data_IF_945352817570
#
_entry.id   IF_945352817570
#
_cell.length_a   1.000
_cell.length_b   1.000
_cell.length_c   1.000
_cell.angle_alpha   90.00
_cell.angle_beta   90.00
_cell.angle_gamma   90.00
#
_symmetry.space_group_name_H-M   'P 1'
#
loop_
_entity.id
_entity.type
_entity.pdbx_description
1 polymer ?
#
# COMPACT_ATOMS: atom_id res chain seq x y z
N UNK A 1 -13.43 10.25 13.36
CA UNK A 1 -11.92 10.91 13.04
C UNK A 1 -11.44 10.37 14.19
N UNK A 2 -11.47 11.05 15.19
CA UNK A 2 -10.88 10.52 16.76
C UNK A 2 -10.55 9.33 17.33
N UNK A 3 -11.29 8.19 16.52
CA UNK A 3 -11.73 6.66 16.79
C UNK A 3 -10.34 6.21 15.99
N UNK A 4 -10.79 6.89 14.49
CA UNK A 4 -9.65 6.25 13.39
C UNK A 4 -8.32 6.91 14.06
N UNK A 5 -8.17 7.95 14.32
CA UNK A 5 -6.48 8.63 14.94
C UNK A 5 -5.92 7.62 15.74
N UNK A 6 -6.55 7.34 16.77
CA UNK A 6 -6.27 6.20 18.07
C UNK A 6 -6.23 4.68 17.36
N UNK A 7 -6.87 4.17 16.92
CA UNK A 7 -6.90 2.77 16.28
C UNK A 7 -6.09 2.52 15.30
N UNK A 8 -6.33 3.48 14.33
CA UNK A 8 -4.92 2.92 13.02
C UNK A 8 -3.56 2.80 13.16
N UNK A 9 -2.67 3.69 14.08
CA UNK A 9 -1.59 3.79 14.26
C UNK A 9 -1.26 1.95 15.22
N UNK A 10 -1.92 1.70 16.22
CA UNK A 10 -2.03 0.80 16.57
C UNK A 10 -2.44 -0.58 16.09
N UNK A 11 -3.31 -0.99 15.19
CA UNK A 11 -3.61 -1.70 14.16
C UNK A 11 -2.80 -2.04 13.17
N UNK A 12 -2.07 -0.26 12.34
CA UNK A 12 -0.70 -0.44 11.45
C UNK A 12 0.30 -1.32 12.54
N UNK A 13 0.73 -0.99 13.67
CA UNK A 13 2.17 -1.40 13.89
C UNK A 13 1.81 -3.02 14.10
N UNK A 14 0.25 -3.42 14.56
CA UNK A 14 0.58 -4.95 14.76
C UNK A 14 0.25 -5.48 13.37
N UNK A 15 -0.30 -5.30 11.95
CA UNK A 15 0.24 -5.33 10.72
C UNK A 15 0.88 -5.76 10.25
N UNK A 16 2.46 -4.51 11.07
CA UNK A 16 4.05 -4.58 10.21
C UNK A 16 4.20 -5.57 11.38
N UNK A 17 3.98 -5.82 12.26
CA UNK A 17 4.63 -6.99 13.31
C UNK A 17 4.03 -8.53 12.51
N UNK A 18 3.25 -8.40 12.06
CA UNK A 18 2.69 -9.35 11.32
C UNK A 18 3.43 -10.29 9.93
N UNK A 19 3.48 -8.85 9.40
CA UNK A 19 4.62 -8.86 8.12
C UNK A 19 5.83 -9.33 8.64
N UNK A 20 6.26 -8.83 9.56
CA UNK A 20 8.18 -9.15 9.87
C UNK A 20 7.86 -10.53 10.45
N UNK A 21 6.84 -10.88 10.87
CA UNK A 21 6.73 -12.46 11.22
C UNK A 21 6.69 -13.78 10.15
N UNK A 22 6.17 -13.04 8.89
CA UNK A 22 6.34 -13.43 7.40
C UNK A 22 7.73 -13.43 6.82
N UNK A 23 8.53 -12.17 7.46
CA UNK A 23 9.73 -12.36 6.69
C UNK A 23 11.06 -13.26 7.10
N UNK A 24 11.78 -13.58 6.08
CA UNK A 24 13.03 -14.32 6.46
C UNK A 24 14.38 -13.45 6.01
N UNK A 25 15.71 -13.92 6.13
CA UNK A 25 16.73 -13.14 5.53
C UNK A 25 16.69 -13.52 4.16
N UNK A 26 16.19 -14.85 3.62
CA UNK A 26 16.34 -15.43 2.30
C UNK A 26 15.40 -13.99 1.66
N UNK A 27 14.41 -13.22 2.28
CA UNK A 27 13.61 -12.85 0.87
C UNK A 27 14.17 -11.35 0.72
N UNK A 28 15.02 -11.11 1.32
CA UNK A 28 16.36 -10.01 1.02
C UNK A 28 17.75 -10.50 -0.16
N UNK A 29 17.82 -11.41 0.79
CA UNK A 29 18.54 -12.10 0.05
C UNK A 29 18.56 -12.38 -1.96
N UNK A 30 17.10 -13.18 -1.87
CA UNK A 30 16.56 -13.18 -2.80
C UNK A 30 16.80 -12.11 -4.20
N UNK A 31 16.09 -10.56 -3.74
CA UNK A 31 16.83 -9.67 -3.74
C UNK A 31 18.09 -9.12 -4.41
N UNK A 32 19.10 -9.61 -4.15
CA UNK A 32 20.45 -9.63 -4.71
C UNK A 32 20.91 -10.54 -5.79
N UNK A 33 20.22 -12.03 -5.51
CA UNK A 33 20.53 -12.95 -6.18
C UNK A 33 19.79 -12.53 -7.44
N UNK A 34 18.26 -11.86 -7.64
CA UNK A 34 17.25 -12.14 -8.41
C UNK A 34 17.16 -10.37 -8.61
N UNK A 35 17.55 -9.67 -9.42
CA UNK A 35 17.34 -8.34 -8.89
C UNK A 35 16.62 -7.94 -10.17
N UNK A 36 16.74 -8.60 -11.31
CA UNK A 36 16.16 -7.69 -12.67
C UNK A 36 13.92 -7.39 -12.40
N UNK A 37 13.70 -9.02 -11.57
CA UNK A 37 12.04 -8.93 -11.72
C UNK A 37 11.87 -7.99 -10.39
N UNK A 38 12.73 -7.87 -9.33
CA UNK A 38 12.15 -7.03 -8.46
C UNK A 38 12.87 -5.73 -8.56
N UNK A 39 13.58 -4.84 -9.16
CA UNK A 39 14.07 -3.85 -9.81
C UNK A 39 12.39 -2.91 -10.68
N UNK A 40 11.96 -3.90 -11.55
CA UNK A 40 10.95 -3.64 -12.47
C UNK A 40 9.24 -3.53 -11.24
N UNK A 41 9.64 -3.82 -10.30
CA UNK A 41 8.02 -3.99 -9.66
C UNK A 41 8.32 -2.93 -8.69
N UNK A 42 9.76 -2.63 -8.35
CA UNK A 42 10.30 -1.82 -7.33
C UNK A 42 9.88 -0.29 -8.18
N UNK A 43 10.49 -0.36 -9.75
CA UNK A 43 10.38 1.16 -9.91
C UNK A 43 8.75 1.68 -10.60
N UNK A 44 7.73 -0.14 -10.81
CA UNK A 44 6.90 0.34 -11.03
C UNK A 44 5.78 0.90 -9.76
N UNK A 45 6.22 0.69 -8.75
CA UNK A 45 4.85 0.70 -7.50
C UNK A 45 5.85 1.91 -7.18
N UNK A 46 7.16 2.26 -6.80
CA UNK A 46 7.71 3.45 -5.95
C UNK A 46 7.71 4.40 -6.66
N UNK A 47 8.03 4.80 -8.17
CA UNK A 47 8.20 5.54 -9.22
C UNK A 47 6.66 5.89 -9.80
N UNK A 48 6.51 4.91 -10.98
CA UNK A 48 5.72 5.17 -11.51
C UNK A 48 4.37 5.20 -11.06
N UNK A 49 4.19 4.41 -9.83
CA UNK A 49 2.74 4.86 -9.49
C UNK A 49 2.17 6.84 -9.21
N UNK A 50 3.19 6.90 -8.46
CA UNK A 50 2.84 8.36 -8.15
C UNK A 50 2.88 8.79 -9.41
N UNK A 51 4.03 8.74 -10.10
CA UNK A 51 3.74 9.68 -11.58
C UNK A 51 2.59 9.94 -12.36
N UNK A 52 2.02 8.38 -12.06
CA UNK A 52 0.70 8.58 -12.81
C UNK A 52 -0.65 8.60 -12.31
N UNK A 53 -0.54 8.48 -10.73
CA UNK A 53 -1.05 9.28 -9.91
C UNK A 53 -1.26 10.65 -10.01
N UNK A 54 -0.12 11.24 -10.07
CA UNK A 54 -0.09 12.79 -10.44
C UNK A 54 -0.61 13.16 -11.70
N UNK A 55 -0.38 13.07 -12.58
CA UNK A 55 -0.93 12.68 -13.85
C UNK A 55 -2.29 12.71 -13.92
N UNK A 56 -3.16 11.67 -13.40
CA UNK A 56 -4.65 11.73 -13.80
C UNK A 56 -4.88 12.80 -12.31
N UNK A 57 -4.37 13.49 -11.67
CA UNK A 57 -5.22 13.90 -10.69
C UNK A 57 -4.80 15.79 -11.74
N UNK A 58 -3.78 15.77 -12.06
CA UNK A 58 -3.81 17.14 -13.12
C UNK A 58 -4.96 17.27 -14.26
N UNK A 59 -4.81 15.96 -14.82
CA UNK A 59 -6.01 15.45 -15.80
C UNK A 59 -7.54 15.69 -15.62
N UNK A 60 -8.02 14.56 -14.37
CA UNK A 60 -9.38 15.46 -13.56
C UNK A 60 -9.55 16.50 -13.25
N UNK A 61 -8.27 17.42 -13.14
CA UNK A 61 -8.60 18.64 -11.89
C UNK A 61 -9.47 18.50 -10.84
N UNK A 62 -9.06 17.59 -9.85
CA UNK A 62 -9.56 17.53 -8.93
C UNK A 62 -9.33 18.35 -7.77
N UNK A 63 -10.58 18.79 -6.81
CA UNK A 63 -10.27 19.35 -5.41
C UNK A 63 -8.82 18.95 -4.49
N UNK A 64 -7.92 20.11 -4.30
CA UNK A 64 -7.06 19.62 -4.06
C UNK A 64 -6.60 18.63 -2.94
N UNK A 65 -7.58 18.59 -1.68
CA UNK A 65 -7.82 17.51 -0.47
C UNK A 65 -8.09 16.17 -1.26
N UNK A 66 -8.82 15.97 -2.27
CA UNK A 66 -8.80 14.85 -2.70
C UNK A 66 -7.46 14.46 -3.61
N UNK A 67 -7.19 15.40 -4.58
CA UNK A 67 -5.67 15.30 -5.16
C UNK A 67 -4.75 14.98 -4.83
N UNK A 68 -4.88 15.61 -3.29
CA UNK A 68 -3.77 14.82 -2.70
C UNK A 68 -3.35 13.55 -1.57
N UNK A 69 -5.35 13.06 -1.63
CA UNK A 69 -5.44 12.09 -0.89
C UNK A 69 -5.23 10.57 -1.85
N UNK A 70 -5.55 10.80 -3.03
CA UNK A 70 -4.94 10.06 -3.84
C UNK A 70 -3.62 9.98 -4.12
N UNK A 71 -1.97 11.10 -4.09
CA UNK A 71 -1.37 10.88 -3.63
C UNK A 71 -0.80 10.32 -2.63
N UNK A 72 -1.40 10.21 -1.58
CA UNK A 72 -1.02 9.50 -0.23
C UNK A 72 -1.19 7.90 -0.61
N UNK A 73 -2.63 7.72 -1.02
CA UNK A 73 -2.63 5.90 -1.14
C UNK A 73 -1.61 5.70 -2.51
N UNK A 74 -1.14 6.79 -3.43
CA UNK A 74 -0.29 5.96 -4.64
C UNK A 74 1.00 5.90 -3.83
N UNK A 75 1.52 6.58 -2.74
CA UNK A 75 2.69 6.78 -2.60
C UNK A 75 2.64 5.44 -1.23
N UNK A 76 1.77 5.15 -0.72
CA UNK A 76 1.50 3.86 0.13
C UNK A 76 2.69 3.06 -0.59
N UNK A 77 3.07 1.59 0.10
CA UNK A 77 4.23 0.57 -0.24
C UNK A 77 3.09 -0.41 -0.85
N UNK A 78 2.56 -1.56 -1.60
CA UNK A 78 2.40 -2.63 -1.31
C UNK A 78 1.51 -3.58 0.00
N UNK A 79 0.50 -3.76 0.06
CA UNK A 79 -0.39 -4.77 1.27
C UNK A 79 -0.03 -5.79 1.52
N UNK A 80 -0.03 -6.45 2.57
CA UNK A 80 0.13 -7.63 3.23
C UNK A 80 -0.55 -8.79 1.83
N UNK A 81 -2.24 -8.09 1.59
CA UNK A 81 -3.04 -8.42 1.30
C UNK A 81 -2.59 -8.92 -0.39
N UNK A 82 -1.45 -8.48 -1.32
CA UNK A 82 -1.12 -8.28 -2.29
C UNK A 82 -0.45 -9.98 -2.30
N UNK A 83 0.44 -9.98 -1.50
CA UNK A 83 0.82 -11.23 -1.28
C UNK A 83 -0.14 -12.88 -1.33
N UNK A 84 -1.53 -12.84 -0.65
CA UNK A 84 -2.60 -13.53 -0.74
C UNK A 84 -3.08 -13.31 -2.18
N UNK A 85 -2.96 -12.19 -2.71
CA UNK A 85 -3.83 -12.33 -4.04
C UNK A 85 -3.03 -12.90 -4.80
N UNK A 86 -1.40 -12.22 -4.89
CA UNK A 86 -0.50 -13.14 -5.79
C UNK A 86 -0.67 -14.69 -5.86
N UNK A 87 -0.40 -15.06 -4.52
CA UNK A 87 -0.81 -16.58 -4.48
C UNK A 87 -1.95 -16.71 -5.30
N UNK A 88 -3.42 -16.10 -5.21
CA UNK A 88 -4.13 -16.76 -6.16
C UNK A 88 -4.75 -16.66 -7.44
N UNK A 89 -3.34 -15.66 -7.71
CA UNK A 89 -3.33 -15.79 -9.46
C UNK A 89 -2.44 -16.71 -9.77
N UNK A 90 -1.60 -17.34 -9.13
CA UNK A 90 -0.87 -18.22 -9.28
C UNK A 90 0.76 -17.48 -9.84
N UNK A 91 0.87 -15.94 -9.40
CA UNK A 91 2.05 -15.56 -8.94
C UNK A 91 3.20 -15.65 -8.40
N UNK A 92 4.19 -14.83 -8.73
CA UNK A 92 5.65 -15.57 -8.07
C UNK A 92 5.20 -14.66 -6.51
N UNK A 93 4.72 -15.41 -5.58
CA UNK A 93 4.67 -15.13 -3.86
C UNK A 93 5.66 -14.80 -3.30
N UNK A 94 7.02 -15.50 -3.47
CA UNK A 94 8.10 -14.55 -3.14
C UNK A 94 8.64 -13.57 -3.46
N UNK A 95 8.31 -13.29 -4.79
CA UNK A 95 8.84 -11.65 -4.98
C UNK A 95 7.79 -10.23 -4.46
N UNK A 96 6.38 -10.84 -4.61
CA UNK A 96 5.57 -10.28 -3.78
C UNK A 96 6.03 -9.92 -2.48
N UNK A 97 6.33 -10.88 -1.94
CA UNK A 97 7.17 -10.73 -0.27
C UNK A 97 8.16 -9.84 -0.21
N UNK A 98 8.81 -9.76 -0.84
CA UNK A 98 9.91 -9.18 -1.04
C UNK A 98 10.00 -7.57 -1.46
N UNK A 99 9.11 -7.11 -2.27
CA UNK A 99 8.27 -6.74 -2.69
C UNK A 99 7.45 -5.26 -1.79
N UNK A 100 6.81 -5.93 -0.98
CA UNK A 100 6.02 -5.03 -0.25
C UNK A 100 7.02 -5.40 1.41
N UNK A 101 8.12 -6.10 1.17
CA UNK A 101 8.67 -5.96 2.28
C UNK A 101 9.55 -4.97 2.47
N UNK A 102 10.32 -4.58 1.59
CA UNK A 102 11.75 -3.49 0.89
C UNK A 102 10.94 -2.51 0.97
N UNK A 103 9.97 -2.32 0.14
CA UNK A 103 9.42 -1.26 0.00
C UNK A 103 8.82 -0.49 0.84
N UNK A 104 7.81 -1.10 1.38
CA UNK A 104 7.49 -0.83 3.36
C UNK A 104 8.73 -0.15 4.06
N UNK A 105 9.95 -0.96 3.79
CA UNK A 105 11.00 -0.50 4.63
C UNK A 105 11.50 1.34 4.10
N UNK A 106 11.47 1.08 2.76
CA UNK A 106 11.72 2.46 2.18
C UNK A 106 10.94 3.90 2.38
N UNK A 107 9.40 3.32 2.80
CA UNK A 107 8.08 4.00 2.82
C UNK A 107 8.03 4.87 3.43
N UNK A 108 9.26 4.53 4.36
CA UNK A 108 9.52 5.71 5.79
C UNK A 108 10.00 6.95 5.20
N UNK A 109 10.97 6.68 4.14
CA UNK A 109 11.27 8.06 3.52
C UNK A 109 10.75 8.58 2.54
N UNK A 110 10.48 7.85 1.32
CA UNK A 110 9.60 7.98 0.50
C UNK A 110 7.85 8.01 0.47
N UNK A 111 7.19 7.64 1.36
CA UNK A 111 5.97 8.35 1.21
C UNK A 111 5.91 9.15 1.75
N UNK A 112 6.38 10.29 2.88
CA UNK A 112 6.61 11.47 3.09
C UNK A 112 6.85 12.84 2.34
N UNK A 113 8.00 12.32 1.54
CA UNK A 113 9.25 12.50 0.33
C UNK A 113 8.00 12.92 -0.59
N UNK A 114 7.05 12.05 -1.30
CA UNK A 114 5.66 12.26 -1.96
C UNK A 114 4.92 12.86 -1.90
N UNK A 115 4.61 12.97 -0.42
CA UNK A 115 3.76 13.53 0.07
C UNK A 115 3.61 15.34 0.11
N UNK A 116 4.57 15.05 0.51
CA UNK A 116 5.13 16.83 0.83
C UNK A 116 5.71 17.50 -0.44
N UNK A 117 6.16 16.74 -1.69
CA UNK A 117 6.56 17.89 -2.49
C UNK A 117 4.88 17.40 -3.65
N UNK A 118 4.31 16.76 -3.82
CA UNK A 118 3.12 16.40 -4.64
C UNK A 118 2.15 17.80 -3.77
N UNK A 119 2.05 17.79 -2.05
CA UNK A 119 1.01 18.86 -1.83
C UNK A 119 1.16 20.03 -2.08
N UNK A 120 2.70 20.69 -2.11
CA UNK A 120 3.12 21.65 -2.49
C UNK A 120 3.34 22.18 -3.76
N UNK A 121 3.43 20.99 -4.96
CA UNK A 121 3.05 21.18 -6.33
C UNK A 121 1.62 21.49 -6.46
N UNK A 122 0.88 20.86 -5.50
CA UNK A 122 -1.05 20.93 -5.87
C UNK A 122 -1.13 22.12 -5.45
N UNK A 123 0.00 23.52 -4.58
CA UNK A 123 -0.69 23.99 -3.68
C UNK A 123 -1.38 24.40 -2.19
N UNK A 124 -0.90 23.47 -1.88
CA UNK A 124 -1.44 23.39 -0.49
C UNK A 124 -0.44 24.12 0.59
N UNK A 125 -0.89 25.17 0.94
CA UNK A 125 -0.36 26.28 1.78
C UNK A 125 -0.47 26.24 3.44
N UNK A 126 -1.85 24.98 3.76
CA UNK A 126 -1.97 24.85 5.39
C UNK A 126 -1.92 23.67 5.92
N UNK A 127 -0.37 23.11 5.20
CA UNK A 127 0.51 22.09 6.12
C UNK A 127 1.02 23.22 7.35
N UNK A 128 0.59 22.56 8.90
CA UNK A 128 1.27 23.36 9.92
C UNK A 128 2.68 23.20 9.86
N UNK A 129 3.80 24.33 10.41
CA UNK A 129 5.03 24.69 10.39
C UNK A 129 5.70 23.66 11.31
N UNK A 130 4.49 22.65 12.39
CA UNK A 130 5.08 22.32 13.14
C UNK A 130 4.98 20.65 12.89
N UNK A 131 4.43 20.24 11.07
CA UNK A 131 4.78 18.88 10.61
C UNK A 131 5.84 19.55 9.80
N UNK A 132 6.94 18.31 9.67
CA UNK A 132 7.70 18.04 8.99
C UNK A 132 8.30 16.79 8.35
N UNK A 133 8.63 16.86 7.43
CA UNK A 133 8.93 15.92 6.53
C UNK A 133 9.82 14.79 7.53
N UNK A 134 10.73 15.34 8.13
CA UNK A 134 11.36 14.30 9.28
C UNK A 134 10.34 13.23 10.13
N UNK A 135 9.68 14.38 11.18
CA UNK A 135 8.74 14.46 12.06
C UNK A 135 8.13 12.78 11.01
N UNK A 136 7.00 12.77 10.43
CA UNK A 136 6.49 12.22 9.85
C UNK A 136 7.15 10.67 9.38
N UNK A 137 8.52 10.77 8.88
CA UNK A 137 9.17 9.59 8.68
C UNK A 137 9.74 8.67 10.05
N UNK A 138 10.28 9.91 11.49
CA UNK A 138 10.06 8.96 12.76
C UNK A 138 8.67 8.20 12.88
N UNK A 139 7.87 8.97 13.08
CA UNK A 139 6.69 7.98 13.38
C UNK A 139 6.03 7.03 12.82
N UNK A 140 6.57 7.00 11.38
CA UNK A 140 6.56 6.16 10.35
C UNK A 140 7.46 5.30 10.87
N UNK A 141 8.60 5.04 11.25
CA UNK A 141 10.09 4.36 11.63
C UNK A 141 9.27 3.58 12.34
N UNK A 142 8.78 4.38 13.71
CA UNK A 142 8.29 3.57 14.85
C UNK A 142 6.51 2.41 14.68
N UNK A 143 5.88 2.56 13.83
CA UNK A 143 4.72 2.40 13.63
C UNK A 143 5.17 1.26 12.49
N UNK A 144 5.86 1.41 11.94
CA UNK A 144 6.35 0.39 10.62
C UNK A 144 7.51 -0.77 10.48
N UNK A 145 8.77 -0.10 11.27
CA UNK A 145 10.25 -0.66 10.65
C UNK A 145 10.51 -1.60 12.49
N UNK A 146 10.09 -0.85 13.67
CA UNK A 146 10.53 -1.18 14.60
C UNK A 146 9.55 -2.73 14.80
N UNK A 147 8.15 -2.66 14.60
CA UNK A 147 7.78 -3.65 14.61
C UNK A 147 7.57 -5.10 13.86
N UNK A 148 8.12 -4.54 12.07
CA UNK A 148 8.73 -5.25 11.17
C UNK A 148 10.22 -5.88 11.81
N UNK A 149 10.86 -5.36 12.15
CA UNK A 149 12.03 -5.54 12.56
C UNK A 149 11.97 -6.99 14.12
N UNK A 150 10.85 -6.09 14.90
CA UNK A 150 10.73 -7.18 16.15
C UNK A 150 10.58 -8.42 15.63
N UNK A 151 8.80 -8.31 14.40
CA UNK A 151 8.97 -9.60 13.75
C UNK A 151 9.45 -10.12 13.32
N UNK A 152 10.56 -9.92 12.72
CA UNK A 152 12.22 -10.76 12.28
C UNK A 152 12.18 -11.33 13.09
N UNK A 153 12.57 -10.94 14.27
CA UNK A 153 13.60 -11.04 15.60
C UNK A 153 12.97 -12.29 15.97
N UNK A 154 11.44 -12.39 16.20
CA UNK A 154 10.84 -13.21 17.09
C UNK A 154 10.43 -14.18 15.97
N UNK A 155 10.94 -14.05 14.92
CA UNK A 155 10.54 -15.33 13.73
C UNK A 155 12.23 -15.99 14.30
N UNK A 156 13.11 -15.29 13.90
CA UNK A 156 14.41 -15.86 14.30
C UNK A 156 14.53 -16.72 15.47
N UNK A 157 14.16 -16.28 16.23
CA UNK A 157 13.90 -16.64 17.56
C UNK A 157 13.05 -18.49 17.66
N UNK A 158 11.83 -17.97 17.07
CA UNK A 158 10.57 -19.04 17.57
C UNK A 158 10.27 -19.72 15.96
N UNK A 159 11.03 -19.98 15.08
CA UNK A 159 10.82 -20.18 13.40
C UNK A 159 9.64 -21.69 13.51
N UNK A 160 9.85 -21.95 14.30
CA UNK A 160 8.95 -23.41 14.66
C UNK A 160 7.18 -23.08 14.97
N UNK A 161 7.18 -22.61 15.84
CA UNK A 161 6.11 -21.38 16.57
C UNK A 161 5.27 -20.71 15.11
N UNK A 162 6.21 -19.84 14.79
CA UNK A 162 6.02 -19.06 13.99
C UNK A 162 5.47 -19.37 12.58
N UNK A 163 6.47 -20.48 12.24
CA UNK A 163 6.23 -21.50 11.07
C UNK A 163 4.92 -21.95 10.82
N UNK A 164 4.41 -23.03 12.12
CA UNK A 164 3.34 -23.49 12.25
C UNK A 164 1.37 -22.74 12.35
N UNK A 165 1.62 -21.58 12.67
CA UNK A 165 0.67 -20.47 13.45
C UNK A 165 0.81 -19.45 12.30
N UNK A 166 1.63 -19.52 10.84
CA UNK A 166 1.44 -18.25 10.05
C UNK A 166 0.13 -17.86 9.44
N UNK A 167 -0.76 -18.79 9.29
CA UNK A 167 -2.25 -18.98 8.72
C UNK A 167 -2.95 -18.01 9.60
N UNK A 168 -2.68 -18.46 10.87
CA UNK A 168 -3.26 -17.46 11.88
C UNK A 168 -2.81 -16.05 11.61
N UNK A 169 -1.67 -15.69 12.06
CA UNK A 169 -0.83 -14.62 11.40
C UNK A 169 -1.62 -13.88 10.70
N UNK A 170 -1.55 -14.20 9.15
CA UNK A 170 -2.09 -13.59 8.52
C UNK A 170 -3.47 -13.34 8.58
N UNK A 171 -4.30 -13.90 8.93
CA UNK A 171 -6.31 -14.14 9.35
C UNK A 171 -5.96 -12.98 10.46
N UNK A 172 -5.33 -12.63 11.64
CA UNK A 172 -5.52 -11.63 12.35
C UNK A 172 -4.41 -10.64 11.67
N UNK A 173 -3.74 -10.56 10.80
CA UNK A 173 -3.99 -8.80 10.19
C UNK A 173 -4.74 -8.52 9.26
N UNK A 174 -5.31 -9.14 8.59
CA UNK A 174 -6.37 -9.01 7.57
C UNK A 174 -7.64 -8.87 8.63
N UNK A 175 -7.81 -9.34 9.84
CA UNK A 175 -8.97 -8.55 10.22
C UNK A 175 -8.56 -7.43 11.33
N UNK A 176 -7.68 -7.23 11.69
CA UNK A 176 -7.00 -6.20 11.74
C UNK A 176 -7.66 -4.92 10.80
N UNK A 177 -6.72 -4.86 9.72
CA UNK A 177 -7.61 -4.09 8.44
C UNK A 177 -8.50 -4.08 8.32
N UNK A 178 -9.34 -4.81 8.25
CA UNK A 178 -11.10 -4.69 8.18
C UNK A 178 -11.78 -4.27 9.24
N UNK A 179 -11.21 -4.11 10.63
CA UNK A 179 -11.90 -3.18 11.59
C UNK A 179 -11.18 -1.80 11.34
N UNK A 180 -10.35 -1.65 10.87
CA UNK A 180 -9.81 -0.16 10.98
C UNK A 180 -10.44 0.88 9.26
N UNK A 181 -10.62 -0.44 8.51
CA UNK A 181 -11.78 0.11 7.38
C UNK A 181 -12.98 0.24 7.64
N UNK A 182 -13.65 -0.64 8.49
CA UNK A 182 -14.77 -0.81 8.81
C UNK A 182 -15.28 0.56 9.40
N UNK A 183 -14.30 1.30 10.48
CA UNK A 183 -14.39 1.91 11.59
C UNK A 183 -14.53 3.10 10.58
N UNK A 184 -13.98 3.35 9.73
CA UNK A 184 -13.95 4.61 8.86
C UNK A 184 -15.32 4.72 7.97
N UNK A 185 -15.60 3.39 7.67
CA UNK A 185 -16.82 3.40 6.85
C UNK A 185 -18.60 3.59 7.48
N UNK A 186 -17.98 3.20 9.22
CA UNK A 186 -18.93 3.18 9.64
C UNK A 186 -19.37 4.81 10.14
N UNK A 187 -17.96 5.21 10.40
CA UNK A 187 -17.82 7.18 11.10
C UNK A 187 -18.58 7.44 9.78
N UNK A 188 -18.13 7.51 8.77
CA UNK A 188 -18.45 8.03 7.41
C UNK A 188 -19.78 7.97 6.64
N UNK A 189 -20.60 6.71 7.38
CA UNK A 189 -21.66 6.34 6.31
C UNK A 189 -22.41 7.28 5.56
N UNK A 190 -22.85 8.60 5.90
CA UNK A 190 -23.66 9.55 5.77
C UNK A 190 -22.87 9.81 4.33
N UNK A 191 -21.68 9.85 3.81
CA UNK A 191 -20.54 10.40 3.49
C UNK A 191 -20.03 9.94 2.45
N UNK A 192 -20.06 8.31 2.53
CA UNK A 192 -19.99 7.18 1.51
C UNK A 192 -20.33 7.99 -0.21
N UNK A 193 -21.46 7.74 -0.27
CA UNK A 193 -21.78 8.73 -1.84
C UNK A 193 -21.24 9.48 -2.52
N UNK A 194 -21.17 10.54 -1.89
CA UNK A 194 -20.44 11.63 -1.87
C UNK A 194 -18.59 11.44 -2.03
N UNK A 195 -18.29 10.57 -1.66
CA UNK A 195 -16.80 10.05 -1.39
C UNK A 195 -16.50 9.42 -2.69
N UNK A 196 -17.47 8.55 -3.11
CA UNK A 196 -17.29 7.31 -3.96
C UNK A 196 -17.70 8.10 -5.58
N UNK A 197 -18.80 9.41 -5.00
CA UNK A 197 -19.07 10.49 -6.16
C UNK A 197 -17.37 11.45 -6.50
N UNK A 198 -16.71 11.59 -5.95
CA UNK A 198 -15.69 13.15 -5.94
C UNK A 198 -13.92 11.92 -5.44
N UNK A 199 -13.95 10.71 -5.35
CA UNK A 199 -12.99 10.30 -5.17
C UNK A 199 -12.81 8.90 -6.26
N UNK A 200 -14.10 8.29 -6.43
CA UNK A 200 -13.77 6.95 -6.72
C UNK A 200 -13.50 6.78 -8.51
N UNK A 201 -13.91 7.54 -9.02
CA UNK A 201 -13.30 7.38 -10.30
C UNK A 201 -11.98 7.82 -10.65
N UNK A 202 -11.32 8.43 -9.90
CA UNK A 202 -9.99 8.80 -9.96
C UNK A 202 -9.20 7.56 -9.61
N UNK A 203 -9.63 7.39 -8.17
CA UNK A 203 -8.76 6.16 -7.91
C UNK A 203 -9.19 4.95 -9.05
N UNK A 204 -10.35 4.35 -8.70
CA UNK A 204 -10.61 3.24 -10.09
C UNK A 204 -9.84 3.34 -11.37
N UNK A 205 -9.67 4.55 -11.83
CA UNK A 205 -8.79 5.15 -13.37
C UNK A 205 -6.96 4.68 -13.04
N UNK A 206 -6.96 5.01 -11.73
CA UNK A 206 -5.37 4.92 -10.98
C UNK A 206 -5.39 3.79 -10.64
N UNK A 207 -6.44 2.59 -10.06
CA UNK A 207 -5.79 1.58 -10.09
C UNK A 207 -5.95 0.20 -11.21
N UNK A 208 -6.47 0.52 -12.15
CA UNK A 208 -6.66 -0.29 -13.19
C UNK A 208 -5.68 0.07 -14.17
N UNK A 209 -5.42 1.36 -14.51
CA UNK A 209 -4.06 1.96 -15.52
C UNK A 209 -2.59 0.97 -14.81
N UNK A 210 -2.78 1.62 -13.41
CA UNK A 210 -1.50 0.82 -13.00
C UNK A 210 -1.24 -0.67 -13.13
N UNK A 211 -2.78 -1.30 -13.01
CA UNK A 211 -2.17 -3.35 -12.77
C UNK A 211 -1.97 -3.44 -14.45
N UNK A 212 -2.64 -2.68 -15.50
CA UNK A 212 -2.58 -3.30 -16.90
C UNK A 212 -0.95 -2.32 -17.14
N UNK A 213 -0.45 -1.54 -16.97
CA UNK A 213 0.39 -0.91 -17.07
C UNK A 213 1.86 -1.65 -16.63
N UNK A 214 1.82 -1.92 -15.37
CA UNK A 214 2.71 -3.05 -14.74
C UNK A 214 2.89 -4.15 -15.35
N UNK A 215 1.45 -4.93 -15.65
CA UNK A 215 1.35 -6.38 -16.32
C UNK A 215 2.36 -6.04 -17.94
N UNK A 216 1.81 -4.93 -18.52
CA UNK A 216 2.49 -4.85 -19.59
C UNK A 216 4.04 -4.33 -19.78
N UNK A 217 4.52 -3.40 -18.55
CA UNK A 217 6.26 -3.35 -18.51
C UNK A 217 6.55 -4.67 -17.98
N UNK A 218 6.48 -5.37 -16.55
CA UNK A 218 6.50 -6.71 -16.77
C UNK A 218 6.52 -7.82 -17.90
N UNK A 219 5.92 -8.24 -18.57
CA UNK A 219 6.11 -8.43 -19.88
C UNK A 219 7.18 -7.92 -20.76
N UNK A 220 7.55 -7.00 -21.09
CA UNK A 220 8.28 -6.26 -22.10
C UNK A 220 9.48 -7.05 -21.00
N UNK A 221 10.18 -6.61 -19.81
CA UNK A 221 11.15 -6.74 -19.03
C UNK A 221 11.00 -8.21 -18.32
N UNK A 222 10.09 -8.61 -17.53
CA UNK A 222 10.38 -9.34 -16.38
C UNK A 222 10.41 -11.15 -17.14
N UNK A 223 10.94 -11.51 -16.61
CA UNK A 223 11.29 -13.41 -16.23
C UNK A 223 10.29 -14.03 -16.60
N UNK A 224 9.38 -13.74 -16.49
CA UNK A 224 8.27 -14.74 -16.63
C UNK A 224 6.91 -14.45 -16.41
N UNK A 225 5.82 -14.96 -16.37
CA UNK A 225 4.66 -15.62 -16.29
C UNK A 225 3.94 -14.63 -14.87
N UNK A 226 4.93 -15.63 -14.07
CA UNK A 226 4.60 -15.62 -12.32
C UNK A 226 5.14 -14.15 -12.02
N UNK A 227 5.40 -13.44 -12.41
CA UNK A 227 6.56 -12.19 -12.43
C UNK A 227 5.64 -11.16 -12.74
N UNK A 228 5.52 -11.14 -13.98
CA UNK A 228 3.88 -10.31 -14.61
C UNK A 228 2.68 -10.50 -13.81
N UNK A 229 2.46 -11.63 -13.09
CA UNK A 229 1.03 -11.50 -12.33
C UNK A 229 1.59 -10.29 -11.18
N UNK A 230 2.20 -10.85 -10.45
CA UNK A 230 2.86 -10.45 -9.05
C UNK A 230 3.05 -9.14 -9.51
N UNK A 231 3.83 -8.25 -10.28
CA UNK A 231 4.10 -6.84 -10.36
C UNK A 231 3.16 -5.63 -10.77
N UNK A 232 1.70 -6.93 -11.55
CA UNK A 232 1.07 -6.35 -12.00
C UNK A 232 -0.19 -5.81 -10.58
N UNK A 233 -0.04 -7.21 -9.53
CA UNK A 233 -1.01 -7.04 -8.20
C UNK A 233 -0.32 -6.50 -7.22
N UNK A 234 1.04 -6.07 -6.90
CA UNK A 234 1.80 -5.53 -5.78
C UNK A 234 1.34 -3.79 -6.36
N UNK A 235 1.23 -3.41 -7.69
CA UNK A 235 0.89 -1.88 -7.92
C UNK A 235 -0.33 -1.77 -8.34
N UNK A 236 -1.55 -2.75 -8.14
CA UNK A 236 -3.02 -2.59 -7.98
C UNK A 236 -3.22 -2.48 -6.31
N UNK A 237 -2.64 -3.10 -5.25
CA UNK A 237 -3.32 -3.62 -3.98
C UNK A 237 -2.05 -2.84 -3.19
N UNK A 238 -2.43 -1.34 -2.61
CA UNK A 238 -1.88 -1.02 -1.55
C UNK A 238 -2.37 -1.14 -0.15
N UNK A 239 -1.32 -0.24 0.54
CA UNK A 239 -1.01 -0.52 2.22
C UNK A 239 -2.15 0.81 2.70
N UNK A 240 -3.49 0.65 2.70
CA UNK A 240 -4.55 1.60 3.05
C UNK A 240 -4.44 2.02 4.55
N UNK A 241 -4.25 1.01 5.29
CA UNK A 241 -3.92 0.96 6.86
C UNK A 241 -2.70 2.32 6.89
N UNK A 242 -1.59 1.76 6.34
CA UNK A 242 -0.11 2.76 6.21
C UNK A 242 -1.16 4.59 5.51
N UNK A 243 -1.72 4.40 4.06
CA UNK A 243 -1.98 5.40 4.06
C UNK A 243 -2.94 6.53 4.69
N UNK A 244 -4.07 5.83 5.34
CA UNK A 244 -4.80 6.61 6.64
C UNK A 244 -3.84 6.60 7.49
N UNK A 245 -3.21 6.25 8.27
CA UNK A 245 -2.17 6.78 9.55
C UNK A 245 -1.51 7.78 8.78
N UNK A 246 -0.52 8.10 7.40
CA UNK A 246 0.03 9.20 7.04
C UNK A 246 -0.59 10.43 7.17
N UNK A 247 -2.03 10.21 6.43
CA UNK A 247 -2.82 11.05 6.23
C UNK A 247 -3.24 11.97 7.55
N UNK A 248 -3.39 11.32 8.57
CA UNK A 248 -4.15 11.70 10.23
C UNK A 248 -2.76 12.43 10.91
N UNK A 249 -1.43 11.82 10.34
CA UNK A 249 -0.53 12.70 11.03
C UNK A 249 0.20 14.15 10.36
N UNK A 250 -0.78 14.53 9.11
CA UNK A 250 -0.38 15.66 8.50
C UNK A 250 -1.50 15.72 8.00
N UNK A 251 -2.89 15.58 8.37
CA UNK A 251 -3.89 16.03 8.10
C UNK A 251 -5.12 16.44 8.97
N UNK A 252 -5.66 17.49 9.10
CA UNK A 252 -6.93 17.00 10.36
C UNK A 252 -8.38 16.80 9.82
N UNK A 253 -8.31 17.29 8.13
CA UNK A 253 -9.46 17.59 7.56
C UNK A 253 -9.65 15.77 6.87
N UNK A 254 -10.79 15.03 7.21
CA UNK A 254 -11.19 13.79 6.45
C UNK A 254 -10.60 13.67 5.36
N UNK A 255 -11.51 14.84 4.09
CA UNK A 255 -11.07 14.42 2.99
C UNK A 255 -9.82 13.73 2.23
N UNK A 256 -8.71 14.36 2.90
CA UNK A 256 -7.75 13.72 2.77
C UNK A 256 -7.55 12.05 2.30
N UNK A 257 -8.13 11.46 3.83
CA UNK A 257 -8.60 10.24 3.35
C UNK A 257 -9.28 9.52 2.68
N UNK A 258 -10.37 10.42 2.30
CA UNK A 258 -11.51 9.87 1.24
C UNK A 258 -10.94 8.63 0.35
N UNK A 259 -9.91 9.24 -0.64
CA UNK A 259 -9.17 8.96 -1.85
C UNK A 259 -9.07 7.40 -1.20
N UNK A 260 -8.38 7.12 -0.23
CA UNK A 260 -7.52 5.91 0.53
C UNK A 260 -8.96 4.64 0.70
N UNK A 261 -9.92 5.80 1.26
CA UNK A 261 -11.19 4.42 1.91
C UNK A 261 -11.86 4.14 0.31
N UNK A 262 -12.13 5.17 -0.65
CA UNK A 262 -12.46 4.50 -1.93
C UNK A 262 -11.43 3.58 -2.64
N UNK A 263 -10.18 3.97 -2.90
CA UNK A 263 -9.08 3.08 -3.75
C UNK A 263 -9.04 1.63 -2.37
N UNK A 264 -9.54 1.44 -1.21
CA UNK A 264 -9.50 -0.22 -0.72
C UNK A 264 -10.52 -0.66 -0.95
N UNK A 265 -11.92 -0.09 -1.24
CA UNK A 265 -13.15 -1.13 -1.69
C UNK A 265 -12.51 -1.39 -3.23
N UNK A 266 -12.26 -0.52 -4.20
CA UNK A 266 -11.84 -0.80 -5.17
C UNK A 266 -10.76 -1.58 -5.71
N UNK A 267 -9.66 -2.01 -5.38
CA UNK A 267 -8.59 -2.36 -4.96
C UNK A 267 -8.84 -3.89 -5.36
N UNK A 268 -9.84 -4.43 -4.14
CA UNK A 268 -10.22 -5.62 -4.27
C UNK A 268 -10.89 -6.02 -5.34
N UNK A 269 -12.21 -5.58 -5.19
CA UNK A 269 -12.96 -5.83 -6.75
C UNK A 269 -12.17 -5.15 -7.82
N UNK A 270 -11.32 -4.80 -8.36
CA UNK A 270 -10.38 -5.26 -9.34
C UNK A 270 -9.46 -5.89 -9.54
N UNK A 271 -8.89 -6.19 -8.26
CA UNK A 271 -8.16 -7.10 -8.47
C UNK A 271 -8.52 -8.88 -8.08
N UNK A 272 -9.62 -9.29 -7.74
CA UNK A 272 -10.72 -10.35 -8.24
C UNK A 272 -10.85 -10.92 -9.34
N UNK A 273 -11.25 -9.20 -10.00
CA UNK A 273 -11.64 -9.26 -11.50
C UNK A 273 -10.07 -9.94 -12.20
N UNK A 274 -9.09 -8.69 -11.99
CA UNK A 274 -7.50 -9.32 -12.43
C UNK A 274 -6.87 -10.57 -12.53
N UNK A 275 -7.50 -11.24 -10.81
CA UNK A 275 -6.73 -12.66 -10.60
C UNK A 275 -7.88 -13.87 -11.96
N UNK A 276 -9.03 -13.66 -11.80
CA UNK A 276 -9.83 -14.41 -12.90
C UNK A 276 -9.86 -14.06 -13.80
N UNK A 277 -9.26 -12.80 -14.87
CA UNK A 277 -8.59 -12.92 -15.88
C UNK A 277 -7.07 -13.59 -15.95
N UNK A 278 -6.36 -13.34 -15.45
CA UNK A 278 -5.05 -14.01 -14.94
C UNK A 278 -5.03 -15.45 -15.04
N UNK A 279 -5.84 -16.12 -14.19
CA UNK A 279 -5.65 -17.43 -13.89
C UNK A 279 -5.74 -18.50 -15.23
N UNK A 280 -6.30 -17.47 -15.90
CA UNK A 280 -6.72 -18.41 -17.43
C UNK A 280 -5.71 -18.19 -18.39
N UNK A 281 -4.67 -17.10 -18.25
CA UNK A 281 -3.35 -16.87 -18.66
C UNK A 281 -2.55 -17.96 -18.30
N UNK A 282 -2.08 -19.12 -19.24
CA UNK A 282 -1.19 -20.01 -18.42
C UNK A 282 -0.04 -19.50 -19.50
#
# INVERSE_FOLDING_TARGET
MEVVTKIAPIALALIMLGLGLGLTGRDFLRVINNPKDFIIGFVCQLILLPIVAFIIVLILDLPIEIAVGVMIIAAAPGGVTSNVMTKFANGDVALSISLTAIISLISIISVPFIIFKSANLLGVTDISSDITMTGIALKMALVVTVPVILGMIIRKFAENFVSSNISIIEKITTVLFVIVFATIWIEERENIFNYLKQAGFAVLVLNIVMMVLAYYIAKLFATGIKQRKCISIECGLQNGTLAIFVATQIFSDITYIIPTAAYALIMYLTGFILIFILRRST
#
